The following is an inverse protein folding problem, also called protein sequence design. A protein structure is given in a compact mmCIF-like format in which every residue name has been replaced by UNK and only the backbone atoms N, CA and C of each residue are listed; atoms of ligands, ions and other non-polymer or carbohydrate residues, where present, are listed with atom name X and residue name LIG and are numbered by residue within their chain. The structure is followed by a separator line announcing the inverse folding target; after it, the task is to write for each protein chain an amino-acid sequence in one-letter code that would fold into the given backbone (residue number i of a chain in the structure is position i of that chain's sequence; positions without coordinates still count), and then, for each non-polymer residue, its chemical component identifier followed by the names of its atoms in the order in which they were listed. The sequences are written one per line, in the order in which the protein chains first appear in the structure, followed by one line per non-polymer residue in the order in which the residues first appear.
data_IF_877925311551
#
_entry.id   IF_877925311551
#
_cell.length_a   1.000
_cell.length_b   1.000
_cell.length_c   1.000
_cell.angle_alpha   90.00
_cell.angle_beta   90.00
_cell.angle_gamma   90.00
#
_symmetry.space_group_name_H-M   'P 1'
#
loop_
_entity.id
_entity.type
_entity.pdbx_description
1 polymer ?
#
# COMPACT_ATOMS: atom_id res chain seq x y z
N UNK A 1 -20.53 61.97 -24.85
CA UNK A 1 -20.94 61.23 -23.14
C UNK A 1 -20.24 59.94 -22.88
N UNK A 2 -19.05 59.90 -22.13
CA UNK A 2 -18.77 58.14 -22.30
C UNK A 2 -18.53 58.07 -20.60
N UNK A 3 -19.47 57.13 -20.30
CA UNK A 3 -19.93 56.98 -18.80
C UNK A 3 -18.46 55.90 -18.59
N UNK A 4 -17.79 55.85 -17.42
CA UNK A 4 -17.12 55.06 -17.06
C UNK A 4 -18.04 54.22 -16.02
N UNK A 5 -17.66 53.11 -15.98
CA UNK A 5 -18.35 52.25 -15.00
C UNK A 5 -16.64 52.14 -13.47
N UNK A 6 -18.09 51.88 -12.89
CA UNK A 6 -16.48 51.67 -11.62
C UNK A 6 -16.26 50.21 -11.08
N UNK A 7 -14.88 50.22 -10.55
CA UNK A 7 -14.01 49.14 -10.07
C UNK A 7 -14.71 48.16 -9.34
N UNK A 8 -14.92 47.04 -9.53
CA UNK A 8 -15.61 46.05 -8.33
C UNK A 8 -14.41 45.33 -7.69
N UNK A 9 -14.10 45.91 -6.26
CA UNK A 9 -13.20 45.71 -5.26
C UNK A 9 -13.70 44.25 -4.87
N UNK A 10 -12.86 42.99 -4.57
CA UNK A 10 -13.47 41.48 -4.23
C UNK A 10 -12.79 41.71 -3.06
N UNK A 11 -13.69 41.87 -1.74
CA UNK A 11 -13.02 41.15 -0.68
C UNK A 11 -12.24 39.43 -0.58
N UNK A 12 -10.95 39.66 -0.39
CA UNK A 12 -9.98 38.79 0.19
C UNK A 12 -10.14 38.44 1.68
N UNK A 13 -11.14 37.74 1.83
CA UNK A 13 -11.58 37.14 3.29
C UNK A 13 -10.33 35.79 3.93
N UNK A 14 -8.97 35.89 3.77
CA UNK A 14 -8.14 34.90 3.77
C UNK A 14 -8.23 34.68 5.67
N UNK A 15 -8.80 33.76 5.61
CA UNK A 15 -8.97 32.57 6.81
C UNK A 15 -7.98 32.07 7.23
N UNK A 16 -6.89 32.94 8.15
CA UNK A 16 -6.50 32.37 8.75
C UNK A 16 -6.19 31.03 9.80
N UNK A 17 -6.53 29.80 9.16
CA UNK A 17 -6.49 28.45 10.41
C UNK A 17 -5.37 28.53 11.08
N UNK A 18 -5.68 28.96 12.77
CA UNK A 18 -4.37 28.48 13.41
C UNK A 18 -4.76 26.92 14.03
N UNK A 19 -3.71 26.44 13.93
CA UNK A 19 -3.90 25.09 14.41
C UNK A 19 -4.09 24.97 15.59
N UNK A 20 -4.75 24.11 15.98
CA UNK A 20 -4.98 23.60 17.51
C UNK A 20 -3.57 23.26 17.92
N UNK A 21 -3.61 23.87 19.11
CA UNK A 21 -2.66 23.48 20.09
C UNK A 21 -2.57 21.97 19.98
N UNK A 22 -1.39 21.19 20.06
CA UNK A 22 -1.09 19.97 20.38
C UNK A 22 -0.97 19.79 21.50
N UNK A 23 -1.93 19.15 22.38
CA UNK A 23 -2.07 18.62 23.83
C UNK A 23 -0.36 17.92 23.78
N UNK A 24 0.21 18.00 24.88
CA UNK A 24 1.21 17.37 25.24
C UNK A 24 0.59 15.92 25.30
N UNK A 25 1.34 14.48 25.44
CA UNK A 25 0.81 13.37 25.65
C UNK A 25 1.06 13.33 26.80
N UNK A 26 -0.36 12.90 27.36
CA UNK A 26 -0.27 12.44 28.89
C UNK A 26 0.07 10.96 29.15
N UNK A 27 0.45 11.66 30.44
CA UNK A 27 1.33 9.92 31.20
C UNK A 27 0.69 8.75 30.98
N UNK A 28 1.40 8.14 30.31
CA UNK A 28 0.52 6.78 30.30
C UNK A 28 1.21 5.82 31.30
N UNK A 29 -0.40 5.09 32.09
CA UNK A 29 0.08 3.98 32.73
C UNK A 29 0.99 3.37 32.02
N UNK A 30 1.72 2.12 32.98
CA UNK A 30 3.17 1.69 32.19
C UNK A 30 2.97 0.26 31.91
N UNK A 31 3.03 -0.91 32.29
CA UNK A 31 2.82 -2.04 31.62
C UNK A 31 1.91 -2.60 32.02
N UNK A 32 0.82 -3.24 31.06
CA UNK A 32 -0.42 -4.16 30.98
C UNK A 32 -0.24 -5.86 30.59
N UNK A 33 -0.44 -6.38 30.90
CA UNK A 33 -0.27 -8.18 30.66
C UNK A 33 -1.71 -8.82 30.67
N UNK A 34 -2.34 -9.18 29.49
CA UNK A 34 -3.55 -9.68 29.23
C UNK A 34 -3.44 -10.85 28.89
N UNK A 35 -3.75 -12.25 29.79
CA UNK A 35 -3.75 -13.69 29.64
C UNK A 35 -5.16 -14.24 29.47
N UNK A 36 -5.18 -15.27 28.34
CA UNK A 36 -6.85 -15.93 28.31
C UNK A 36 -7.63 -15.07 27.60
N UNK A 37 -8.77 -14.80 28.01
CA UNK A 37 -9.97 -14.62 27.56
C UNK A 37 -10.27 -13.02 27.91
N UNK A 38 -9.79 -12.02 27.64
CA UNK A 38 -9.82 -10.51 27.98
C UNK A 38 -10.87 -9.51 27.52
N UNK A 39 -11.79 -8.62 27.74
CA UNK A 39 -12.67 -8.03 27.31
C UNK A 39 -12.36 -6.44 28.35
N UNK A 40 -11.92 -5.27 26.93
CA UNK A 40 -12.07 -4.15 27.51
C UNK A 40 -12.64 -3.25 27.10
N UNK A 41 -13.03 -1.81 27.48
CA UNK A 41 -13.64 -0.61 26.78
C UNK A 41 -12.37 -0.23 25.93
N UNK A 42 -11.44 0.18 25.99
CA UNK A 42 -10.23 0.84 25.51
C UNK A 42 -8.51 0.51 26.60
N UNK A 43 -7.67 0.56 25.58
CA UNK A 43 -6.40 0.72 26.43
C UNK A 43 -5.15 1.78 25.59
N UNK A 44 -4.96 1.98 27.08
CA UNK A 44 -3.67 3.44 27.16
C UNK A 44 -2.72 3.00 28.19
N UNK A 45 -1.68 2.27 27.42
CA UNK A 45 -0.19 2.21 28.18
C UNK A 45 0.89 1.83 27.47
N UNK A 46 1.76 2.78 28.15
CA UNK A 46 3.48 2.38 27.48
C UNK A 46 3.54 1.16 26.65
N UNK A 47 3.40 -0.19 27.77
CA UNK A 47 3.51 -1.63 26.94
C UNK A 47 2.45 -2.25 27.24
N UNK A 48 1.77 -2.73 26.43
CA UNK A 48 0.87 -4.16 26.02
C UNK A 48 1.31 -5.43 25.73
N UNK A 49 1.57 -6.74 26.33
CA UNK A 49 1.40 -7.62 25.96
C UNK A 49 0.26 -8.62 25.94
N UNK A 50 -0.03 -9.11 25.18
CA UNK A 50 -1.55 -9.51 24.97
C UNK A 50 -0.99 -11.32 24.74
N UNK A 51 -1.53 -12.56 25.34
CA UNK A 51 -1.45 -13.84 25.35
C UNK A 51 -2.31 -14.53 25.08
N UNK A 52 -3.69 -14.74 23.68
CA UNK A 52 -4.91 -15.27 23.88
C UNK A 52 -5.90 -14.44 23.56
N UNK A 53 -7.11 -14.44 23.70
CA UNK A 53 -7.82 -13.74 22.90
C UNK A 53 -8.80 -12.57 23.84
N UNK A 54 -8.29 -11.40 22.90
CA UNK A 54 -8.43 -10.17 23.57
C UNK A 54 -9.43 -8.96 22.65
N UNK A 55 -10.63 -8.58 23.44
CA UNK A 55 -11.53 -8.27 22.96
C UNK A 55 -11.43 -6.67 23.44
N UNK A 56 -11.33 -5.34 22.40
CA UNK A 56 -11.35 -4.17 22.58
C UNK A 56 -12.35 -3.45 21.86
N UNK A 57 -13.03 -3.09 22.77
CA UNK A 57 -14.44 -1.88 21.64
C UNK A 57 -14.08 -0.69 21.38
N UNK A 58 -13.70 -0.23 22.23
CA UNK A 58 -12.86 1.39 22.07
C UNK A 58 -11.62 1.61 21.13
N UNK A 59 -11.02 2.30 21.25
CA UNK A 59 -9.65 2.59 20.88
C UNK A 59 -8.58 2.20 22.08
N UNK A 60 -7.17 1.70 21.30
CA UNK A 60 -5.84 1.35 21.49
C UNK A 60 -4.74 2.09 21.62
N UNK A 61 -4.08 2.82 22.44
CA UNK A 61 -3.27 3.68 22.01
C UNK A 61 -2.21 3.34 22.80
N UNK A 62 -0.82 3.10 22.22
CA UNK A 62 0.55 2.02 23.11
C UNK A 62 1.97 2.57 22.63
N UNK A 63 2.73 2.99 23.60
CA UNK A 63 3.93 2.70 23.02
C UNK A 63 4.49 1.45 22.51
N UNK A 64 4.61 0.56 23.30
CA UNK A 64 5.16 -0.87 22.43
C UNK A 64 3.68 -1.84 22.69
N UNK A 65 3.60 -2.43 20.95
CA UNK A 65 2.47 -3.84 21.86
C UNK A 65 2.97 -4.99 21.21
N UNK A 66 3.12 -6.08 22.02
CA UNK A 66 3.50 -7.57 21.51
C UNK A 66 1.68 -8.37 21.49
N UNK A 67 1.52 -8.67 20.74
CA UNK A 67 -0.03 -9.65 20.14
C UNK A 67 0.25 -10.94 20.50
N UNK A 68 -0.28 -11.96 20.81
CA UNK A 68 0.17 -13.29 20.48
C UNK A 68 -1.22 -13.53 20.92
N UNK A 69 -2.04 -14.26 19.76
CA UNK A 69 -3.02 -14.79 19.85
C UNK A 69 -4.45 -13.95 18.66
N UNK A 70 -5.67 -14.05 19.37
CA UNK A 70 -7.04 -13.19 18.76
C UNK A 70 -7.22 -11.82 19.72
N UNK A 71 -6.88 -11.00 18.81
CA UNK A 71 -6.88 -9.55 18.75
C UNK A 71 -7.97 -8.63 18.03
N UNK A 72 -9.08 -7.96 18.70
CA UNK A 72 -10.20 -7.45 18.55
C UNK A 72 -10.17 -6.65 18.69
N UNK A 73 -10.08 -4.97 17.73
CA UNK A 73 -10.61 -3.70 18.69
C UNK A 73 -11.25 -2.78 17.44
N UNK A 74 -12.46 -2.44 18.45
CA UNK A 74 -13.41 -1.80 17.69
C UNK A 74 -12.96 -0.29 17.03
N UNK A 75 -12.77 0.55 17.91
CA UNK A 75 -11.74 1.57 17.24
C UNK A 75 -10.39 1.50 16.39
N UNK A 76 -9.65 2.25 17.08
CA UNK A 76 -8.41 2.63 16.27
C UNK A 76 -7.18 2.20 17.06
N UNK A 77 -6.18 1.99 16.27
CA UNK A 77 -5.08 1.52 16.94
C UNK A 77 -4.01 2.52 16.90
N UNK A 78 -3.40 2.75 17.97
CA UNK A 78 -2.14 3.66 17.44
C UNK A 78 -1.19 3.17 18.18
N UNK A 79 0.05 3.31 18.02
CA UNK A 79 1.44 2.77 18.31
C UNK A 79 2.95 3.46 18.10
N UNK A 80 3.32 3.48 18.58
CA UNK A 80 4.84 3.79 18.72
C UNK A 80 5.92 2.68 18.10
N UNK A 81 5.39 1.40 18.30
CA UNK A 81 5.58 -0.08 17.22
C UNK A 81 4.53 -1.06 17.90
N UNK A 82 5.07 -1.48 16.95
CA UNK A 82 3.96 -3.49 16.96
C UNK A 82 4.22 -4.11 16.20
N UNK A 83 4.44 -5.38 17.55
CA UNK A 83 4.54 -7.11 17.22
C UNK A 83 3.21 -7.25 17.09
N UNK A 84 2.60 -8.37 15.92
CA UNK A 84 1.07 -9.42 16.33
C UNK A 84 2.00 -10.61 16.11
N UNK A 85 1.95 -11.13 16.59
CA UNK A 85 1.45 -13.01 16.29
C UNK A 85 0.16 -13.60 16.00
N UNK A 86 -0.52 -13.83 15.01
CA UNK A 86 -2.30 -14.68 15.42
C UNK A 86 -2.89 -13.75 14.13
N UNK A 87 -4.40 -13.50 14.80
CA UNK A 87 -4.91 -12.49 14.28
C UNK A 87 -5.42 -11.09 14.63
N UNK A 88 -4.69 -10.01 14.31
CA UNK A 88 -5.06 -8.52 14.55
C UNK A 88 -6.22 -8.07 13.97
N UNK A 89 -7.30 -8.06 14.23
CA UNK A 89 -8.43 -7.51 13.28
C UNK A 89 -9.12 -6.20 13.90
N UNK A 90 -9.43 -5.07 13.83
CA UNK A 90 -8.84 -3.50 14.00
C UNK A 90 -9.96 -3.04 13.31
N UNK A 91 -11.48 -2.64 13.77
CA UNK A 91 -12.37 -1.71 12.58
C UNK A 91 -12.24 -0.63 12.75
N UNK A 92 -11.52 0.25 13.50
CA UNK A 92 -11.18 1.51 12.61
C UNK A 92 -9.73 1.64 11.86
N UNK A 93 -8.78 2.62 12.32
CA UNK A 93 -7.30 2.51 11.50
C UNK A 93 -6.23 2.26 12.24
N UNK A 94 -5.45 2.49 11.81
CA UNK A 94 -4.12 1.46 12.41
C UNK A 94 -2.78 2.29 12.56
N UNK A 95 -2.25 2.98 13.38
CA UNK A 95 -1.34 3.85 13.48
C UNK A 95 -0.06 3.65 14.13
N UNK A 96 1.07 3.17 13.16
CA UNK A 96 2.38 2.77 13.99
C UNK A 96 3.70 3.89 13.04
N UNK A 97 3.81 4.74 14.93
CA UNK A 97 4.98 5.81 14.06
C UNK A 97 6.79 4.69 14.47
N UNK A 98 6.68 3.87 14.13
CA UNK A 98 8.18 2.68 14.13
C UNK A 98 7.75 1.77 13.81
N UNK A 99 8.24 0.89 14.05
CA UNK A 99 8.37 -0.86 13.49
C UNK A 99 6.94 -1.27 13.41
N UNK A 100 6.38 -1.93 12.62
CA UNK A 100 5.52 -2.57 12.29
C UNK A 100 5.49 -3.82 11.73
N UNK A 101 5.78 -5.18 12.63
CA UNK A 101 6.06 -6.61 12.51
C UNK A 101 4.92 -7.64 12.71
N UNK A 102 4.75 -8.11 11.82
CA UNK A 102 3.31 -9.09 11.85
C UNK A 102 3.68 -10.36 11.39
N UNK A 103 2.61 -11.77 11.74
CA UNK A 103 2.67 -13.06 11.35
C UNK A 103 1.20 -13.26 11.82
N UNK A 104 0.78 -13.74 10.57
CA UNK A 104 -0.71 -14.40 10.68
C UNK A 104 -1.75 -13.70 9.75
N UNK A 105 -3.23 -13.19 10.51
CA UNK A 105 -3.98 -11.90 9.42
C UNK A 105 -4.42 -10.79 10.07
N UNK A 106 -4.57 -9.94 9.87
CA UNK A 106 -4.26 -8.18 9.49
C UNK A 106 -5.34 -8.49 9.24
N UNK A 107 -6.57 -7.52 9.70
CA UNK A 107 -7.58 -6.60 9.26
C UNK A 107 -7.13 -5.55 9.63
N UNK A 108 -7.76 -4.04 8.85
CA UNK A 108 -7.99 -2.81 9.40
C UNK A 108 -9.36 -2.11 8.29
N UNK A 109 -10.35 -2.05 8.94
CA UNK A 109 -11.38 -1.44 8.38
C UNK A 109 -11.56 0.08 8.09
N UNK A 110 -10.78 0.83 8.24
CA UNK A 110 -10.42 2.17 7.61
C UNK A 110 -9.16 2.14 7.03
N UNK A 111 -7.73 2.59 7.35
CA UNK A 111 -6.81 3.40 7.23
C UNK A 111 -5.77 2.18 7.33
N UNK A 112 -4.47 1.75 6.82
CA UNK A 112 -3.19 2.06 8.01
C UNK A 112 -1.76 2.72 7.49
N UNK A 113 -1.57 3.29 8.44
CA UNK A 113 -0.31 4.04 8.32
C UNK A 113 0.88 3.47 9.26
N UNK A 114 2.26 3.13 8.91
CA UNK A 114 3.28 3.01 9.17
C UNK A 114 4.46 3.01 8.82
N UNK A 115 5.71 3.81 9.73
CA UNK A 115 6.59 4.11 9.37
C UNK A 115 7.25 3.08 8.65
N UNK A 116 7.50 1.96 9.20
CA UNK A 116 7.95 1.03 8.59
C UNK A 116 7.14 -0.72 8.79
N UNK A 117 7.46 -1.47 8.16
CA UNK A 117 5.97 -2.79 8.13
C UNK A 117 7.40 -3.87 7.60
N UNK A 118 6.80 -5.01 8.29
CA UNK A 118 7.07 -6.36 7.81
C UNK A 118 6.31 -7.62 8.10
N UNK A 119 5.24 -7.85 7.10
CA UNK A 119 3.97 -8.62 7.28
C UNK A 119 3.65 -9.65 6.57
N UNK A 120 3.80 -10.71 7.10
CA UNK A 120 3.77 -11.87 6.49
C UNK A 120 2.44 -12.47 6.96
N UNK A 121 1.74 -13.23 6.17
CA UNK A 121 0.54 -14.00 6.03
C UNK A 121 -0.46 -13.23 5.17
N UNK A 122 -1.59 -12.60 5.78
CA UNK A 122 -2.72 -12.19 4.98
C UNK A 122 -3.29 -10.65 5.61
N UNK A 123 -3.24 -10.23 4.41
CA UNK A 123 -3.15 -8.32 5.11
C UNK A 123 -4.05 -7.43 3.98
N UNK A 124 -5.54 -7.26 5.11
CA UNK A 124 -6.68 -6.84 4.23
C UNK A 124 -6.32 -5.13 4.69
N UNK A 125 -6.68 -4.54 3.81
CA UNK A 125 -7.31 -2.65 4.74
C UNK A 125 -8.63 -2.54 3.92
N UNK A 126 -9.17 -2.24 4.57
CA UNK A 126 -10.24 -1.80 3.59
C UNK A 126 -10.08 -0.09 2.70
N UNK A 127 -9.56 0.85 3.81
CA UNK A 127 -9.25 2.04 3.32
C UNK A 127 -7.72 2.22 2.15
N UNK A 128 -7.25 3.44 2.37
CA UNK A 128 -5.50 3.70 2.02
C UNK A 128 -4.59 2.87 3.11
N UNK A 129 -3.67 2.85 2.22
CA UNK A 129 -2.34 2.26 3.03
C UNK A 129 -1.26 3.37 2.99
N UNK A 130 -0.67 3.92 3.93
CA UNK A 130 -0.04 4.68 3.66
C UNK A 130 1.90 3.56 4.88
N UNK A 131 2.69 3.92 4.06
CA UNK A 131 3.94 3.61 4.84
C UNK A 131 5.37 4.24 4.15
N UNK A 132 5.91 4.73 5.62
CA UNK A 132 6.93 5.72 4.89
C UNK A 132 8.24 5.73 4.34
N UNK A 133 8.49 4.51 5.10
CA UNK A 133 9.70 4.03 4.66
C UNK A 133 9.73 2.79 3.39
N UNK A 134 9.88 1.63 4.25
CA UNK A 134 9.74 0.02 3.83
C UNK A 134 8.01 -0.84 4.06
N UNK A 135 7.94 -1.50 2.93
CA UNK A 135 6.46 -2.59 3.48
C UNK A 135 7.53 -3.50 2.55
N UNK A 136 7.68 -4.48 3.61
CA UNK A 136 7.69 -6.00 3.37
C UNK A 136 6.49 -7.05 3.23
N UNK A 137 5.91 -7.45 2.66
CA UNK A 137 4.86 -8.17 2.64
C UNK A 137 5.19 -9.57 1.90
N UNK A 138 4.86 -10.69 2.87
CA UNK A 138 4.71 -12.28 2.69
C UNK A 138 3.70 -12.92 2.85
N UNK A 139 3.37 -13.05 1.48
CA UNK A 139 1.98 -13.82 1.12
C UNK A 139 0.43 -12.58 0.73
N UNK A 140 -0.72 -12.70 1.44
CA UNK A 140 -1.49 -11.97 0.39
C UNK A 140 -1.78 -10.50 1.27
N UNK A 141 -1.76 -9.38 0.42
CA UNK A 141 -1.83 -7.91 0.35
C UNK A 141 -3.56 -7.54 -0.65
N UNK A 142 -4.08 -6.72 0.24
CA UNK A 142 -5.36 -6.54 -0.29
C UNK A 142 -5.69 -4.78 0.48
N UNK A 143 -5.58 -3.71 -0.60
CA UNK A 143 -5.43 -2.45 0.08
C UNK A 143 -6.54 -1.80 -1.35
N UNK A 144 -7.39 -1.08 -1.52
CA UNK A 144 -7.59 -0.37 -2.17
C UNK A 144 -6.71 0.89 -3.15
N UNK A 145 -5.95 1.42 -2.33
CA UNK A 145 -5.01 1.98 -2.76
C UNK A 145 -3.02 1.83 -2.03
N UNK A 146 -2.12 1.88 -2.23
CA UNK A 146 -0.96 2.07 -1.50
C UNK A 146 0.03 2.97 -1.77
N UNK A 147 0.30 4.09 -1.09
CA UNK A 147 1.50 4.78 -0.58
C UNK A 147 2.90 4.17 -0.24
N UNK A 148 3.82 4.19 -0.84
CA UNK A 148 5.19 3.32 -0.05
C UNK A 148 6.21 3.70 -0.24
N UNK A 149 7.37 4.31 0.31
CA UNK A 149 8.51 4.58 -0.31
C UNK A 149 9.00 3.18 -1.08
N UNK A 150 9.76 2.39 -0.13
CA UNK A 150 10.34 1.13 -0.66
C UNK A 150 8.86 -0.04 -0.75
N UNK A 151 8.42 -0.82 -1.74
CA UNK A 151 8.10 -1.97 -1.87
C UNK A 151 8.46 -3.47 -2.04
N UNK A 152 8.27 -4.80 -1.21
CA UNK A 152 8.58 -5.36 -1.39
C UNK A 152 7.76 -6.65 -0.93
N UNK A 153 7.14 -7.13 -2.34
CA UNK A 153 6.22 -8.27 -2.23
C UNK A 153 6.38 -9.67 -2.87
N UNK A 154 5.83 -10.57 -2.17
CA UNK A 154 6.03 -11.63 -2.52
C UNK A 154 4.81 -12.60 -2.04
N UNK A 155 4.19 -13.28 -2.87
CA UNK A 155 2.97 -14.02 -2.92
C UNK A 155 1.91 -12.97 -3.69
N UNK A 156 0.95 -12.59 -3.11
CA UNK A 156 -0.58 -12.17 -3.96
C UNK A 156 -0.76 -10.91 -3.57
N UNK A 157 -1.15 -9.36 -4.72
CA UNK A 157 -1.54 -8.43 -4.32
C UNK A 157 -2.83 -8.12 -4.65
N UNK A 158 -3.46 -7.54 -4.36
CA UNK A 158 -4.88 -6.57 -5.01
C UNK A 158 -5.23 -5.36 -4.49
N UNK A 159 -4.82 -4.49 -5.82
CA UNK A 159 -4.38 -2.81 -5.35
C UNK A 159 -4.99 -2.40 -6.94
N UNK A 160 -6.54 -2.31 -6.43
CA UNK A 160 -6.80 -1.79 -7.70
C UNK A 160 -6.52 -0.37 -8.17
N UNK A 161 -6.94 0.21 -7.32
CA UNK A 161 -6.47 2.38 -7.25
C UNK A 161 -4.83 2.25 -7.57
N UNK A 162 -4.70 3.34 -6.95
CA UNK A 162 -3.32 3.82 -7.38
C UNK A 162 -2.16 3.29 -6.16
N UNK A 163 -1.41 2.40 -6.92
CA UNK A 163 0.39 2.06 -6.21
C UNK A 163 1.62 3.08 -6.51
N UNK A 164 1.95 4.20 -5.41
CA UNK A 164 2.49 5.53 -5.42
C UNK A 164 3.59 4.88 -4.47
N UNK A 165 4.71 4.57 -5.25
CA UNK A 165 6.29 4.63 -4.33
C UNK A 165 7.36 5.19 -4.64
N UNK A 166 8.24 4.66 -4.11
CA UNK A 166 9.86 5.50 -4.58
C UNK A 166 10.86 3.91 -5.34
N UNK A 167 10.21 2.29 -4.60
CA UNK A 167 11.01 1.45 -5.75
C UNK A 167 9.45 0.46 -4.98
N UNK A 168 9.73 -0.02 -6.22
CA UNK A 168 8.28 -1.64 -6.82
C UNK A 168 9.18 -2.50 -6.61
N UNK A 169 8.97 -4.03 -6.03
CA UNK A 169 9.37 -4.87 -6.39
C UNK A 169 8.94 -6.20 -5.97
N UNK A 170 8.08 -7.00 -6.92
CA UNK A 170 6.89 -8.07 -6.17
C UNK A 170 7.14 -8.98 -7.41
N UNK A 171 6.93 -9.85 -6.32
CA UNK A 171 7.49 -11.16 -6.76
C UNK A 171 6.01 -12.32 -6.37
N UNK A 172 5.65 -12.25 -7.54
CA UNK A 172 3.81 -12.97 -7.52
C UNK A 172 3.81 -14.24 -7.83
N UNK A 173 2.97 -15.19 -7.03
CA UNK A 173 3.03 -16.18 -7.16
C UNK A 173 1.99 -17.24 -6.90
N UNK A 174 0.66 -15.93 -6.93
CA UNK A 174 -1.23 -16.09 -7.35
C UNK A 174 -1.41 -15.19 -8.13
N UNK A 175 -2.61 -15.12 -8.33
CA UNK A 175 -3.74 -13.91 -9.25
C UNK A 175 -3.32 -12.88 -8.38
N UNK A 176 -2.70 -11.85 -9.40
CA UNK A 176 -2.47 -10.41 -8.72
C UNK A 176 -3.24 -9.22 -9.67
N UNK A 177 -3.49 -7.85 -8.90
CA UNK A 177 -4.38 -7.14 -10.24
C UNK A 177 -3.91 -5.92 -9.42
N UNK A 178 -3.33 -4.79 -10.58
CA UNK A 178 -2.89 -3.59 -9.92
C UNK A 178 -3.67 -2.27 -10.95
N UNK A 179 -3.71 -1.19 -10.66
CA UNK A 179 -4.48 -0.14 -10.97
C UNK A 179 -3.13 0.51 -11.42
N UNK A 180 -2.88 1.28 -11.45
CA UNK A 180 -2.11 2.16 -11.55
C UNK A 180 -0.93 2.54 -10.55
N UNK A 181 0.34 1.85 -11.63
CA UNK A 181 1.55 2.28 -10.54
C UNK A 181 2.13 3.25 -11.40
N UNK A 182 3.29 4.24 -9.97
CA UNK A 182 3.46 5.19 -10.33
C UNK A 182 4.96 4.73 -9.30
N UNK A 183 6.27 4.72 -9.83
CA UNK A 183 7.21 4.53 -8.91
C UNK A 183 8.44 4.96 -10.08
N UNK A 184 9.91 5.37 -9.79
CA UNK A 184 11.31 5.43 -10.66
C UNK A 184 11.62 3.97 -10.38
N UNK A 185 11.33 3.23 -9.46
CA UNK A 185 11.71 1.56 -10.30
C UNK A 185 10.46 0.55 -10.04
N UNK A 186 10.19 0.01 -11.14
CA UNK A 186 9.40 -0.72 -11.10
C UNK A 186 9.65 -2.50 -11.70
N UNK A 187 9.57 -3.52 -10.76
CA UNK A 187 10.47 -5.03 -11.06
C UNK A 187 8.98 -5.81 -10.70
N UNK A 188 8.52 -6.11 -11.75
CA UNK A 188 6.95 -7.06 -11.54
C UNK A 188 7.38 -8.49 -12.01
N UNK A 189 7.20 -9.58 -11.50
CA UNK A 189 7.78 -10.44 -11.87
C UNK A 189 7.09 -11.88 -11.60
N UNK A 190 6.01 -12.49 -11.89
CA UNK A 190 5.03 -13.65 -11.59
C UNK A 190 5.92 -15.34 -11.59
N UNK A 191 5.49 -15.90 -10.57
CA UNK A 191 5.92 -17.55 -11.12
C UNK A 191 6.05 -17.95 -12.03
N UNK A 192 7.14 -19.01 -12.58
CA UNK A 192 6.90 -19.77 -12.95
C UNK A 192 6.33 -20.97 -12.54
N UNK A 193 5.45 -21.59 -13.11
CA UNK A 193 4.52 -22.76 -12.54
C UNK A 193 5.88 -23.73 -12.88
N UNK A 194 5.86 -24.74 -11.62
CA UNK A 194 6.47 -26.00 -11.86
C UNK A 194 5.86 -27.12 -13.17
N UNK A 195 6.92 -27.60 -13.16
CA UNK A 195 6.12 -28.56 -14.52
C UNK A 195 4.71 -29.83 -14.48
N UNK A 196 4.54 -29.85 -12.91
CA UNK A 196 3.68 -30.66 -12.64
C UNK A 196 2.69 -30.02 -12.15
N UNK A 197 2.46 -28.49 -12.14
CA UNK A 197 1.42 -27.19 -11.73
C UNK A 197 0.85 -26.65 -13.15
N UNK A 198 1.70 -27.06 -14.11
CA UNK A 198 1.58 -27.11 -15.24
C UNK A 198 -0.25 -27.64 -15.90
N UNK A 199 0.18 -29.34 -15.47
CA UNK A 199 -1.01 -29.81 -15.81
C UNK A 199 -2.18 -29.43 -15.17
N UNK A 200 -2.16 -29.48 -13.63
CA UNK A 200 -3.47 -29.25 -12.73
C UNK A 200 -3.67 -27.86 -12.66
N UNK A 201 -3.23 -27.37 -12.63
CA UNK A 201 -3.63 -25.50 -11.66
C UNK A 201 -3.25 -24.61 -12.51
N UNK A 202 -4.53 -23.70 -12.59
CA UNK A 202 -5.23 -22.29 -13.08
C UNK A 202 -2.68 -21.62 -13.57
N UNK A 203 -3.24 -21.02 -14.39
CA UNK A 203 -1.92 -20.08 -14.74
C UNK A 203 -2.40 -18.99 -14.20
N UNK A 204 -1.25 -18.82 -13.17
CA UNK A 204 -1.04 -17.16 -12.01
C UNK A 204 -1.32 -15.85 -13.12
N UNK A 205 -1.78 -15.35 -13.27
CA UNK A 205 -2.27 -14.05 -13.79
C UNK A 205 -2.23 -12.91 -13.03
N UNK A 206 -1.10 -12.05 -13.51
CA UNK A 206 -0.77 -10.82 -12.76
C UNK A 206 -1.35 -9.57 -14.27
N UNK A 207 -1.91 -8.75 -13.63
CA UNK A 207 -2.46 -7.46 -14.44
C UNK A 207 -2.13 -6.69 -13.99
N UNK A 208 -1.84 -5.14 -15.05
CA UNK A 208 -1.69 -3.61 -14.21
C UNK A 208 -2.11 -2.92 -15.68
N UNK A 209 -3.10 -1.98 -15.06
CA UNK A 209 -3.98 -1.60 -15.97
C UNK A 209 -2.78 -0.23 -16.30
N UNK A 210 -1.82 0.52 -15.47
CA UNK A 210 -1.11 1.39 -16.39
C UNK A 210 0.31 1.46 -15.29
N UNK A 211 1.38 1.56 -15.57
CA UNK A 211 2.84 1.45 -15.51
C UNK A 211 3.67 2.97 -15.87
N UNK A 212 3.86 3.94 -14.67
CA UNK A 212 4.52 4.61 -15.35
C UNK A 212 5.66 4.78 -14.03
N UNK A 213 7.23 4.61 -14.65
CA UNK A 213 8.59 4.66 -14.18
C UNK A 213 9.56 5.20 -15.22
N UNK A 214 10.62 5.40 -14.17
CA UNK A 214 11.94 5.92 -15.17
C UNK A 214 12.97 4.49 -15.78
N UNK A 215 12.36 3.05 -14.89
CA UNK A 215 12.84 1.81 -15.09
C UNK A 215 11.97 0.98 -15.05
N UNK A 216 11.38 -0.09 -15.80
CA UNK A 216 10.32 -1.53 -15.78
C UNK A 216 11.15 -2.46 -16.40
N UNK A 217 11.42 -2.86 -15.35
CA UNK A 217 10.84 -4.62 -15.81
C UNK A 217 9.46 -5.93 -15.43
N UNK A 218 9.26 -6.08 -16.52
CA UNK A 218 8.54 -7.31 -16.84
C UNK A 218 8.80 -8.79 -16.77
N UNK A 219 7.94 -9.68 -16.06
CA UNK A 219 7.78 -10.98 -16.09
C UNK A 219 6.66 -11.61 -16.09
N UNK A 220 6.51 -12.61 -17.39
CA UNK A 220 5.12 -13.17 -16.74
C UNK A 220 3.54 -12.02 -16.28
N UNK A 221 3.97 -10.66 -16.91
CA UNK A 221 2.49 -9.89 -16.59
C UNK A 221 2.09 -9.49 -17.76
N UNK A 222 0.91 -9.02 -17.53
CA UNK A 222 0.01 -8.57 -18.47
C UNK A 222 -0.26 -6.81 -18.06
N UNK A 223 -0.10 -6.13 -19.03
CA UNK A 223 0.05 -4.59 -18.62
C UNK A 223 -0.70 -4.34 -19.91
N UNK A 224 -1.78 -3.03 -19.74
CA UNK A 224 -2.34 -2.49 -20.68
C UNK A 224 -1.78 -0.93 -21.23
N UNK A 225 -0.68 -0.52 -20.26
CA UNK A 225 -0.32 0.62 -20.81
C UNK A 225 0.74 0.71 -19.72
N UNK A 226 2.40 1.18 -20.51
CA UNK A 226 3.43 1.48 -20.00
C UNK A 226 4.28 2.27 -20.06
N UNK A 227 4.58 3.26 -19.87
CA UNK A 227 5.25 4.69 -19.94
C UNK A 227 6.93 4.67 -19.04
N UNK A 228 7.95 4.49 -19.86
CA UNK A 228 9.03 4.50 -19.14
C UNK A 228 9.81 4.74 -19.69
N UNK A 229 11.41 5.59 -19.68
CA UNK A 229 12.80 5.83 -20.04
C UNK A 229 13.03 4.11 -20.27
N UNK A 230 13.37 3.46 -19.72
CA UNK A 230 14.21 2.06 -19.72
C UNK A 230 12.86 1.22 -19.70
N UNK A 231 12.75 -0.26 -20.75
CA UNK A 231 11.43 -0.79 -20.27
C UNK A 231 12.28 -2.28 -21.02
N UNK A 232 12.31 -3.36 -19.74
CA UNK A 232 13.50 -4.84 -19.98
C UNK A 232 11.54 -5.80 -20.14
N UNK A 233 11.65 -6.39 -21.00
CA UNK A 233 10.89 -7.35 -21.10
C UNK A 233 11.12 -8.63 -20.93
N UNK A 234 10.99 -9.34 -19.77
CA UNK A 234 11.62 -10.86 -19.36
C UNK A 234 10.27 -11.87 -20.27
N UNK A 235 10.72 -13.38 -19.72
CA UNK A 235 9.65 -14.09 -20.95
C UNK A 235 8.01 -13.74 -19.86
N UNK A 236 7.54 -13.77 -21.38
CA UNK A 236 6.27 -14.22 -21.21
C UNK A 236 5.10 -12.75 -20.76
N UNK A 237 6.04 -11.70 -20.73
CA UNK A 237 5.43 -10.46 -20.28
C UNK A 237 4.80 -9.93 -21.49
N UNK A 238 3.79 -9.18 -21.02
CA UNK A 238 2.94 -8.91 -22.44
C UNK A 238 2.56 -7.26 -22.47
N UNK A 239 2.34 -6.18 -23.04
CA UNK A 239 2.33 -4.77 -22.88
C UNK A 239 1.53 -4.66 -24.47
N UNK A 240 0.38 -4.18 -24.04
CA UNK A 240 -0.54 -3.60 -24.84
C UNK A 240 -0.18 -2.53 -25.61
N UNK A 241 -0.10 -0.61 -24.65
CA UNK A 241 0.62 0.10 -25.43
C UNK A 241 1.48 0.19 -24.32
N UNK A 242 2.79 0.81 -24.99
CA UNK A 242 4.18 1.91 -24.74
C UNK A 242 4.64 3.21 -24.96
N UNK A 243 4.53 3.79 -24.20
CA UNK A 243 5.97 4.76 -24.03
C UNK A 243 6.91 4.80 -23.82
N UNK A 244 7.84 4.97 -25.01
CA UNK A 244 9.16 4.76 -24.29
C UNK A 244 10.09 3.85 -24.78
N UNK A 245 11.23 3.66 -24.32
CA UNK A 245 12.55 2.88 -24.99
C UNK A 245 12.51 1.07 -24.71
N UNK A 246 12.14 -0.01 -25.42
CA UNK A 246 12.68 -1.15 -24.81
C UNK A 246 14.11 -1.34 -24.71
N UNK A 247 14.51 -1.63 -23.67
CA UNK A 247 16.15 -1.80 -23.68
C UNK A 247 16.31 -3.52 -24.10
N UNK A 248 15.78 -4.16 -23.82
CA UNK A 248 15.79 -5.67 -23.77
C UNK A 248 14.36 -6.63 -24.20
N UNK A 249 14.22 -7.35 -24.79
CA UNK A 249 13.01 -8.07 -25.14
C UNK A 249 13.32 -9.50 -25.14
N UNK A 250 12.51 -10.43 -24.29
CA UNK A 250 12.72 -11.79 -24.12
C UNK A 250 11.49 -12.06 -25.70
N UNK A 251 12.25 -13.03 -26.75
CA UNK A 251 11.39 -13.75 -27.71
C UNK A 251 10.27 -14.42 -26.97
N UNK A 252 9.93 -14.65 -26.25
CA UNK A 252 8.35 -14.81 -25.80
C UNK A 252 7.69 -13.79 -25.45
N UNK A 253 8.00 -12.70 -24.67
CA UNK A 253 7.12 -11.67 -24.94
C UNK A 253 6.08 -11.11 -26.05
N UNK A 254 5.51 -9.93 -25.86
CA UNK A 254 4.33 -9.42 -26.48
C UNK A 254 4.48 -8.32 -26.27
N UNK A 255 4.42 -7.30 -27.47
CA UNK A 255 4.52 -6.10 -27.57
C UNK A 255 3.26 -5.70 -28.20
N UNK A 256 2.42 -4.50 -28.15
CA UNK A 256 1.18 -4.11 -29.12
C UNK A 256 2.09 -2.77 -29.93
N UNK A 257 1.58 -1.66 -29.78
CA UNK A 257 1.73 -0.43 -30.49
C UNK A 257 2.58 0.66 -29.40
N UNK A 258 3.38 1.32 -30.14
CA UNK A 258 4.01 2.37 -29.30
C UNK A 258 3.24 3.72 -29.83
N UNK A 259 2.62 4.13 -28.52
CA UNK A 259 1.90 5.14 -28.47
C UNK A 259 2.62 6.50 -28.78
N UNK A 260 2.63 7.00 -29.76
CA UNK A 260 3.72 8.58 -29.62
C UNK A 260 3.13 9.60 -28.69
N UNK A 261 3.87 9.64 -28.13
CA UNK A 261 3.32 11.17 -27.46
C UNK A 261 3.12 12.31 -28.37
N UNK A 262 1.57 12.89 -28.22
CA UNK A 262 1.08 13.95 -29.24
C UNK A 262 1.65 15.30 -28.36
N UNK A 263 2.20 15.76 -29.43
CA UNK A 263 3.15 16.53 -28.44
C UNK A 263 1.56 17.91 -28.11
N UNK A 264 2.05 18.36 -27.04
CA UNK A 264 1.22 19.01 -26.38
C UNK A 264 0.88 19.82 -27.02
N UNK A 265 -0.71 20.31 -27.58
CA UNK A 265 -1.37 21.33 -28.41
C UNK A 265 -0.38 22.63 -28.52
N UNK A 266 -0.39 22.65 -29.64
CA UNK A 266 1.28 23.82 -30.27
C UNK A 266 -0.50 24.89 -30.32
N UNK A 267 -0.52 25.91 -29.41
CA UNK A 267 -0.90 27.52 -29.44
C UNK A 267 -0.85 27.66 -30.94
N UNK A 268 -1.65 27.82 -31.63
CA UNK A 268 -1.77 28.24 -32.43
C UNK A 268 -1.56 29.98 -32.86
N UNK A 269 -0.67 30.60 -33.25
CA UNK A 269 -0.37 32.44 -33.45
C UNK A 269 -2.25 32.23 -34.11
#
# INVERSE_FOLDING_TARGET
MSMAAPPVTAPTSSTTVTPAPVQPPRPRPGEVRDVGTVRKEAVDTDRWTVRGTVKVTGDVNLGQGTLEGVVSVGGKVAATGLAYHGTLDVGGAIDVRGPFTGSGSLRAGLTLHAVDADLKGTVRVLGATSVDHALTVRGSFVAPSLTVGELALHGEAQVPGDLVGHSVSARLMADSAFGTIRAPSVDLRARVPNLVEKVFWHRVTVTAQRVEADTVTLERVDVEFVRSSQITLGPGAHITEYEGTIVRRHPSSRVGFESKSRPPYGLRR
#
